data_IF_625634694140
#
_entry.id   IF_625634694140
#
_cell.length_a   1.000
_cell.length_b   1.000
_cell.length_c   1.000
_cell.angle_alpha   90.00
_cell.angle_beta   90.00
_cell.angle_gamma   90.00
#
_symmetry.space_group_name_H-M   'P 1'
#
loop_
_entity.id
_entity.type
_entity.pdbx_description
1 polymer ?
#
# COMPACT_ATOMS: atom_id res chain seq x y z
N UNK A 1 -8.24 11.80 3.96
CA UNK A 1 -7.95 10.79 2.85
C UNK A 1 -7.82 9.23 2.91
N UNK A 2 -6.88 9.01 4.54
CA UNK A 2 -6.76 7.76 4.69
C UNK A 2 -7.81 7.20 5.93
N UNK A 3 -8.71 7.40 5.78
CA UNK A 3 -9.89 7.19 7.08
C UNK A 3 -10.81 6.36 6.34
N UNK A 4 -10.96 7.03 4.87
CA UNK A 4 -11.95 6.91 3.78
C UNK A 4 -12.41 5.02 3.41
N UNK A 5 -13.60 4.81 2.96
CA UNK A 5 -13.70 3.39 2.28
C UNK A 5 -13.29 2.91 0.97
N UNK A 6 -12.71 4.67 0.57
CA UNK A 6 -12.16 4.61 -1.04
C UNK A 6 -10.91 5.01 -0.40
N UNK A 7 -10.24 4.27 0.19
CA UNK A 7 -8.79 5.51 0.71
C UNK A 7 -7.72 5.09 -0.16
N UNK A 8 -6.43 5.52 -0.43
CA UNK A 8 -5.47 5.44 -1.87
C UNK A 8 -5.32 3.79 -1.52
N UNK A 9 -4.79 3.20 -0.07
CA UNK A 9 -4.68 1.81 -0.06
C UNK A 9 -5.35 1.08 -0.61
N UNK A 10 -6.79 0.91 -0.66
CA UNK A 10 -7.72 0.34 -1.03
C UNK A 10 -7.82 0.58 -2.80
N UNK A 11 -7.45 1.94 -3.38
CA UNK A 11 -8.06 2.24 -4.56
C UNK A 11 -5.97 1.38 -5.07
N UNK A 12 -5.00 1.42 -4.56
CA UNK A 12 -4.22 0.86 -4.80
C UNK A 12 -4.01 -1.26 -5.03
N UNK A 13 -4.70 -1.49 -3.84
CA UNK A 13 -4.77 -2.89 -3.56
C UNK A 13 -6.40 -3.50 -5.04
N UNK A 14 -6.98 -2.74 -5.25
CA UNK A 14 -8.01 -3.01 -6.69
C UNK A 14 -7.34 -2.96 -7.91
N UNK A 15 -6.05 -2.15 -8.09
CA UNK A 15 -5.37 -1.45 -9.02
C UNK A 15 -4.92 -3.00 -9.38
N UNK A 16 -3.89 -3.58 -8.50
CA UNK A 16 -3.36 -5.08 -8.50
C UNK A 16 -3.99 -6.32 -9.07
N UNK A 17 -5.40 -6.04 -9.05
CA UNK A 17 -6.78 -6.86 -8.77
C UNK A 17 -6.48 -7.59 -7.76
N UNK A 18 -6.13 -7.29 -6.61
CA UNK A 18 -7.39 -7.76 -5.08
C UNK A 18 -8.82 -7.48 -5.24
N UNK A 19 -8.93 -8.90 -5.09
CA UNK A 19 -10.55 -8.73 -4.20
C UNK A 19 -10.99 -8.57 -2.82
N UNK A 20 -12.38 -8.68 -2.58
CA UNK A 20 -13.24 -8.52 -1.30
C UNK A 20 -12.23 -7.20 -0.69
N UNK A 21 -11.74 -6.16 -1.55
CA UNK A 21 -10.62 -5.21 -0.73
C UNK A 21 -11.83 -4.50 0.32
N UNK A 22 -11.19 -4.31 1.50
CA UNK A 22 -11.91 -4.04 2.88
C UNK A 22 -10.91 -2.86 3.72
N UNK A 23 -11.14 -2.08 4.60
CA UNK A 23 -10.11 -1.04 5.33
C UNK A 23 -9.58 -2.55 5.93
N UNK A 24 -8.24 -1.85 6.55
CA UNK A 24 -7.58 -2.65 7.58
C UNK A 24 -8.46 -2.15 8.98
N UNK A 25 -8.10 -1.12 9.30
CA UNK A 25 -8.93 -0.61 10.30
C UNK A 25 -10.22 -0.17 10.39
N UNK A 26 -10.98 -0.11 11.19
CA UNK A 26 -12.31 0.22 11.62
C UNK A 26 -12.63 1.46 11.30
N UNK A 27 -11.65 2.75 11.21
CA UNK A 27 -11.15 3.72 11.08
C UNK A 27 -11.95 4.23 9.91
N UNK A 28 -11.16 3.13 8.73
CA UNK A 28 -10.85 3.90 7.57
C UNK A 28 -9.82 4.05 6.84
N UNK A 29 -8.70 3.35 8.09
CA UNK A 29 -6.89 3.06 7.53
C UNK A 29 -6.79 2.43 7.32
N UNK A 30 -5.61 2.20 6.03
CA UNK A 30 -5.29 1.24 5.61
C UNK A 30 -5.84 0.16 4.63
N UNK A 31 -5.80 -0.89 4.19
CA UNK A 31 -6.45 -1.53 3.10
C UNK A 31 -6.12 -3.32 3.17
N UNK A 32 -6.86 -4.06 2.89
CA UNK A 32 -6.68 -5.38 2.99
C UNK A 32 -7.57 -6.08 1.73
N UNK A 33 -7.35 -7.54 1.27
CA UNK A 33 -7.91 -7.59 0.28
C UNK A 33 -7.65 -9.36 0.09
N UNK A 34 -7.86 -10.06 -0.94
CA UNK A 34 -7.70 -11.39 -1.56
C UNK A 34 -6.99 -11.14 -2.53
N UNK A 35 -5.72 -12.05 -2.87
CA UNK A 35 -5.26 -12.62 -3.97
C UNK A 35 -4.71 -13.84 -4.15
N UNK A 36 -4.57 -14.03 -5.31
CA UNK A 36 -4.14 -15.76 -5.43
C UNK A 36 -3.05 -15.57 -6.55
N UNK A 37 -1.48 -14.78 -6.30
CA UNK A 37 -0.47 -14.54 -6.54
C UNK A 37 0.65 -15.09 -6.13
N UNK A 38 1.93 -14.94 -6.60
CA UNK A 38 3.31 -15.58 -5.87
C UNK A 38 3.72 -13.97 -5.77
N UNK A 39 4.01 -13.69 -4.72
CA UNK A 39 4.71 -12.62 -4.32
C UNK A 39 5.58 -12.02 -4.71
N UNK A 40 6.44 -12.16 -5.79
CA UNK A 40 7.33 -11.31 -6.86
C UNK A 40 6.18 -11.38 -7.86
N UNK A 41 5.08 -11.86 -8.25
CA UNK A 41 3.69 -11.23 -9.12
C UNK A 41 3.47 -9.79 -8.88
N UNK A 42 3.17 -10.21 -7.47
CA UNK A 42 2.56 -8.62 -7.00
C UNK A 42 3.25 -7.28 -7.44
N UNK A 43 4.66 -7.75 -6.62
CA UNK A 43 5.80 -7.00 -6.67
C UNK A 43 5.96 -6.22 -7.83
N UNK A 44 5.78 -7.02 -9.10
CA UNK A 44 5.76 -6.62 -10.24
C UNK A 44 4.86 -5.64 -10.84
N UNK A 45 3.29 -6.20 -10.51
CA UNK A 45 2.48 -5.14 -10.69
C UNK A 45 2.61 -4.06 -9.89
N UNK A 46 3.41 -4.01 -8.16
CA UNK A 46 3.37 -2.56 -7.63
C UNK A 46 4.11 -1.94 -8.44
N UNK A 47 5.36 -2.19 -8.54
CA UNK A 47 6.64 -1.64 -9.71
C UNK A 47 5.86 -0.56 -10.51
N UNK A 48 4.96 -1.66 -11.69
CA UNK A 48 4.45 -0.94 -12.91
C UNK A 48 3.75 0.16 -12.54
N UNK A 49 2.86 -0.26 -11.41
CA UNK A 49 1.29 1.01 -11.01
C UNK A 49 2.18 2.03 -10.20
N UNK A 50 3.14 2.03 -9.54
CA UNK A 50 3.96 3.20 -8.92
C UNK A 50 4.91 3.54 -9.77
N UNK A 51 5.20 3.20 -11.13
CA UNK A 51 6.34 3.57 -11.83
C UNK A 51 8.03 3.82 -11.08
N UNK A 52 7.91 2.78 -10.15
CA UNK A 52 8.96 2.89 -8.56
C UNK A 52 9.92 1.95 -9.03
N UNK A 53 10.93 1.98 -9.33
CA UNK A 53 11.81 0.26 -9.03
C UNK A 53 12.41 0.49 -7.87
N UNK A 54 12.42 1.29 -6.82
CA UNK A 54 13.01 1.50 -5.51
C UNK A 54 12.20 0.65 -4.62
N UNK A 55 11.70 -0.86 -4.21
CA UNK A 55 10.94 -1.77 -3.80
C UNK A 55 11.78 -2.72 -3.17
N UNK A 56 12.20 -2.74 -1.77
CA UNK A 56 12.72 -3.40 -0.86
C UNK A 56 12.01 -4.62 -0.06
N UNK A 57 12.13 -5.67 -0.57
CA UNK A 57 11.39 -7.30 0.41
C UNK A 57 11.87 -7.52 1.12
N UNK A 58 11.49 -8.39 2.05
CA UNK A 58 11.64 -9.61 3.21
C UNK A 58 10.77 -10.43 2.82
N UNK A 59 11.47 -11.45 3.15
CA UNK A 59 10.46 -13.37 2.65
C UNK A 59 10.92 -13.40 1.76
N UNK A 60 10.42 -14.41 1.18
CA UNK A 60 10.23 -15.12 0.01
C UNK A 60 9.13 -15.02 -1.51
N UNK A 61 10.28 -14.55 -2.41
CA UNK A 61 9.46 -14.04 -3.43
C UNK A 61 8.66 -14.97 -4.13
N UNK A 62 8.85 -16.71 -3.78
CA UNK A 62 8.40 -17.30 -4.76
C UNK A 62 7.04 -17.96 -4.04
N UNK A 63 7.05 -17.39 -2.79
CA UNK A 63 5.76 -17.61 -1.47
C UNK A 63 4.50 -17.16 -2.20
N UNK A 64 3.29 -17.77 -1.79
CA UNK A 64 2.23 -18.07 -2.60
C UNK A 64 1.07 -17.01 -1.53
N UNK A 65 0.54 -15.94 -1.95
CA UNK A 65 0.45 -14.91 -1.04
C UNK A 65 -1.45 -15.08 -1.63
N UNK A 66 -2.12 -15.32 -0.34
CA UNK A 66 -3.86 -14.67 -0.36
C UNK A 66 -4.11 -13.71 0.08
N UNK A 67 -3.71 -13.65 1.02
CA UNK A 67 -4.24 -12.36 1.61
C UNK A 67 -3.22 -11.06 1.42
N UNK A 68 -3.61 -9.55 1.11
CA UNK A 68 -3.01 -8.92 1.54
C UNK A 68 -3.06 -7.69 2.20
N UNK A 69 -2.02 -6.95 2.88
CA UNK A 69 -2.62 -6.12 4.06
C UNK A 69 -1.74 -4.82 3.12
N UNK A 70 -1.96 -3.28 2.83
CA UNK A 70 -1.56 -2.26 2.77
C UNK A 70 -1.65 -0.94 3.86
N UNK A 71 -0.95 -0.12 4.15
CA UNK A 71 -0.65 1.62 4.50
C UNK A 71 0.04 1.73 3.69
N UNK A 72 -0.46 3.22 3.13
CA UNK A 72 0.64 4.33 2.42
C UNK A 72 1.64 4.92 3.62
N UNK A 73 2.27 5.51 2.99
CA UNK A 73 3.41 6.45 3.85
C UNK A 73 4.15 5.51 5.00
N UNK A 74 3.94 6.06 6.33
CA UNK A 74 4.86 5.38 7.45
C UNK A 74 3.74 4.63 8.67
N UNK A 75 2.72 3.11 7.67
CA UNK A 75 2.96 2.49 8.18
C UNK A 75 3.87 1.34 8.77
N UNK A 76 4.73 1.24 8.50
CA UNK A 76 5.45 0.11 9.38
C UNK A 76 5.89 0.08 10.58
N UNK A 77 4.82 0.37 11.47
CA UNK A 77 5.05 0.55 12.73
C UNK A 77 4.48 -0.64 13.61
N UNK A 78 4.78 -0.97 14.94
CA UNK A 78 4.31 -2.15 15.67
C UNK A 78 2.74 -2.40 15.53
N UNK A 79 1.73 -1.52 15.81
CA UNK A 79 0.38 -1.60 15.61
C UNK A 79 0.05 -1.77 14.21
N UNK A 80 0.30 -1.38 13.17
CA UNK A 80 -0.02 -1.74 12.11
C UNK A 80 0.68 -3.07 11.03
N UNK A 81 1.64 -3.40 11.77
CA UNK A 81 2.50 -4.98 11.23
C UNK A 81 1.21 -6.00 11.88
N UNK A 82 1.27 -5.50 13.67
CA UNK A 82 0.47 -6.49 14.04
C UNK A 82 -0.75 -6.75 14.07
N UNK A 83 -1.48 -5.48 13.15
CA UNK A 83 -2.91 -5.84 12.56
C UNK A 83 -2.83 -6.40 11.41
N UNK A 84 -1.93 -6.40 10.72
CA UNK A 84 -1.84 -6.98 9.11
C UNK A 84 -1.90 -8.66 9.45
N UNK A 85 -1.06 -8.89 10.59
CA UNK A 85 -0.88 -10.06 10.66
C UNK A 85 -2.39 -10.57 11.35
N UNK A 86 -2.76 -10.43 12.56
CA UNK A 86 -4.07 -10.53 13.04
C UNK A 86 -5.37 -10.78 12.09
N UNK A 87 -5.29 -9.69 10.73
CA UNK A 87 -6.30 -10.00 9.56
C UNK A 87 -5.72 -11.59 9.27
N UNK A 88 -4.75 -11.69 9.00
CA UNK A 88 -4.15 -13.08 8.50
C UNK A 88 -3.75 -12.56 6.69
N UNK A 89 -2.63 -11.48 7.02
CA UNK A 89 -2.32 -11.17 5.43
C UNK A 89 -0.80 -12.05 5.27
N UNK A 90 -0.60 -12.58 4.16
CA UNK A 90 0.12 -13.39 3.96
C UNK A 90 1.44 -12.27 3.44
N UNK A 91 1.16 -10.84 3.43
CA UNK A 91 1.91 -10.10 2.66
C UNK A 91 1.84 -8.31 3.28
N UNK A 92 2.10 -8.05 3.92
CA UNK A 92 2.26 -6.78 4.14
C UNK A 92 3.32 -5.59 3.66
N UNK A 93 2.47 -4.40 2.43
CA UNK A 93 3.02 -3.86 2.07
C UNK A 93 2.82 -2.27 2.39
N UNK A 94 3.93 -1.40 2.55
CA UNK A 94 3.65 0.09 3.38
C UNK A 94 5.36 0.45 2.43
N UNK A 95 4.53 1.86 2.80
CA UNK A 95 5.89 3.14 1.65
C UNK A 95 6.99 2.64 2.54
N UNK A 96 7.15 2.81 4.02
CA UNK A 96 8.07 2.26 5.30
C UNK A 96 8.52 1.67 5.88
N UNK A 97 9.31 0.93 6.73
CA UNK A 97 9.50 -0.14 7.94
C UNK A 97 10.07 0.97 9.25
N UNK A 98 10.00 0.36 10.26
CA UNK A 98 10.96 0.42 11.44
C UNK A 98 12.07 -0.68 11.04
N UNK A 99 13.05 -0.48 11.43
CA UNK A 99 14.31 -1.17 11.40
C UNK A 99 13.79 -2.97 11.99
N UNK A 100 13.46 -2.64 12.84
CA UNK A 100 13.12 -3.91 14.19
C UNK A 100 12.10 -4.45 13.72
N UNK A 101 11.02 -3.97 12.90
CA UNK A 101 9.86 -4.72 12.16
C UNK A 101 10.42 -5.41 11.24
N UNK A 102 11.37 -4.83 9.97
CA UNK A 102 12.50 -5.76 9.14
C UNK A 102 13.00 -6.88 9.69
N UNK A 103 13.42 -6.97 10.88
CA UNK A 103 14.40 -7.65 11.16
C UNK A 103 13.75 -9.26 11.92
N UNK A 104 11.99 -8.60 12.60
CA UNK A 104 10.98 -9.46 13.28
C UNK A 104 10.68 -10.29 12.05
N UNK A 105 10.38 -9.60 10.68
CA UNK A 105 9.75 -10.27 9.30
C UNK A 105 10.81 -11.25 8.66
N UNK A 106 11.85 -11.09 8.53
CA UNK A 106 13.38 -11.98 8.16
C UNK A 106 13.13 -12.67 9.31
N UNK A 107 13.05 -12.84 10.62
CA UNK A 107 13.33 -14.35 11.42
C UNK A 107 12.07 -15.06 11.10
N UNK A 108 10.57 -14.13 11.02
CA UNK A 108 9.95 -15.05 11.24
C UNK A 108 9.60 -15.18 9.50
N UNK A 109 10.27 -15.15 8.47
CA UNK A 109 9.72 -15.61 7.35
C UNK A 109 8.65 -14.98 6.78
N UNK A 110 8.14 -13.78 7.37
CA UNK A 110 6.87 -13.09 7.56
C UNK A 110 7.11 -12.01 5.73
N UNK A 111 6.63 -11.90 4.65
CA UNK A 111 6.51 -11.32 3.62
C UNK A 111 6.41 -10.26 3.65
N UNK A 112 7.35 -9.13 3.43
CA UNK A 112 7.31 -7.51 3.60
C UNK A 112 7.17 -6.62 2.59
N UNK A 113 6.72 -5.71 1.84
CA UNK A 113 7.27 -5.28 0.83
C UNK A 113 7.66 -3.58 1.00
N UNK A 114 8.40 -3.02 1.09
CA UNK A 114 8.09 -1.35 1.20
C UNK A 114 8.26 -0.82 0.12
N UNK A 115 7.41 0.25 -0.77
CA UNK A 115 7.34 0.65 -1.87
C UNK A 115 7.86 2.21 -1.64
N UNK A 116 8.52 2.54 -1.03
CA UNK A 116 8.57 3.90 -0.44
C UNK A 116 7.74 5.19 -0.27
N UNK A 117 8.07 5.97 0.49
CA UNK A 117 6.93 6.96 1.15
C UNK A 117 5.95 7.50 0.29
N UNK A 118 6.63 8.41 -0.69
CA UNK A 118 6.65 9.04 -1.59
C UNK A 118 5.78 8.46 -2.85
N UNK A 119 6.03 7.13 -3.18
CA UNK A 119 5.74 6.49 -4.17
C UNK A 119 4.51 5.99 -4.11
N UNK A 120 4.06 5.37 -2.59
CA UNK A 120 2.97 5.18 -2.24
C UNK A 120 1.70 6.01 -1.79
N UNK A 121 2.06 6.99 -1.96
CA UNK A 121 0.97 8.61 -2.14
C UNK A 121 0.64 9.09 -2.75
N UNK A 122 1.45 8.68 -3.70
CA UNK A 122 1.31 9.62 -5.39
C UNK A 122 -0.23 9.47 -5.91
N UNK A 123 -0.96 8.64 -5.54
CA UNK A 123 -2.58 8.31 -5.89
C UNK A 123 -2.97 9.11 -4.93
N UNK A 124 -2.46 9.99 -4.08
CA UNK A 124 -3.48 11.03 -3.43
C UNK A 124 -4.16 12.20 -4.28
N UNK A 125 -3.31 12.89 -5.44
CA UNK A 125 -3.61 13.49 -6.07
C UNK A 125 -5.33 13.13 -7.24
N UNK A 126 -4.80 12.19 -6.85
CA UNK A 126 -6.06 11.09 -7.98
C UNK A 126 -7.54 11.27 -6.99
N UNK A 127 -7.29 10.87 -6.05
CA UNK A 127 -7.87 10.42 -4.50
C UNK A 127 -8.84 12.02 -4.40
N UNK A 128 -7.99 12.97 -4.32
CA UNK A 128 -8.66 14.00 -3.63
C UNK A 128 -8.99 14.83 -5.03
N UNK A 129 -8.64 14.67 -6.38
CA UNK A 129 -9.49 15.34 -7.84
C UNK A 129 -11.27 14.64 -7.36
N UNK A 130 -11.18 13.25 -7.02
CA UNK A 130 -12.37 12.15 -7.28
C UNK A 130 -13.21 13.08 -6.27
N UNK A 131 -13.08 12.96 -5.26
CA UNK A 131 -13.55 13.47 -3.97
C UNK A 131 -13.91 15.00 -4.50
N UNK A 132 -13.51 15.54 -4.66
CA UNK A 132 -13.67 17.57 -5.18
C UNK A 132 -14.65 17.73 -6.50
N UNK A 133 -14.11 16.74 -7.47
CA UNK A 133 -15.71 16.35 -8.46
C UNK A 133 -16.88 15.78 -8.29
N UNK A 134 -16.36 15.26 -7.49
CA UNK A 134 -18.00 14.70 -6.14
C UNK A 134 -18.97 15.63 -5.95
N UNK A 135 -18.16 16.74 -5.19
CA UNK A 135 -18.42 17.58 -4.23
C UNK A 135 -18.83 19.49 -5.06
N UNK A 136 -18.83 19.44 -6.14
CA UNK A 136 -18.12 20.70 -6.36
C UNK A 136 -18.18 20.49 -7.76
N UNK A 137 -19.18 21.06 -8.53
CA UNK A 137 -19.44 20.81 -9.82
C UNK A 137 -18.75 22.08 -11.08
N UNK A 138 -17.91 23.49 -10.78
CA UNK A 138 -17.84 24.46 -11.03
C UNK A 138 -16.50 24.81 -10.58
N UNK A 139 -15.78 23.89 -10.67
CA UNK A 139 -14.25 24.09 -9.98
C UNK A 139 -12.80 23.34 -11.09
N UNK A 140 -12.34 24.30 -11.21
CA UNK A 140 -11.16 23.82 -12.21
C UNK A 140 -9.69 23.46 -11.50
N UNK A 141 -9.55 22.10 -11.58
CA UNK A 141 -8.30 21.51 -10.43
C UNK A 141 -7.72 21.26 -11.49
N UNK A 142 -6.17 21.61 -10.64
CA UNK A 142 -4.86 21.83 -11.18
C UNK A 142 -3.97 21.12 -10.48
N UNK A 143 -3.52 19.74 -11.03
CA UNK A 143 -2.65 18.44 -9.88
C UNK A 143 -1.47 18.78 -10.33
N UNK A 144 -0.47 19.29 -9.03
CA UNK A 144 1.15 19.58 -9.38
C UNK A 144 1.74 18.62 -8.70
N UNK A 145 2.82 18.08 -8.85
CA UNK A 145 3.76 16.82 -8.26
C UNK A 145 4.88 17.56 -8.59
N UNK A 146 5.38 17.31 -7.25
CA UNK A 146 6.54 18.05 -6.45
C UNK A 146 7.73 17.26 -7.38
N UNK A 147 7.47 15.82 -7.42
CA UNK A 147 8.80 14.79 -7.26
C UNK A 147 9.30 14.37 -6.10
N UNK A 148 9.77 13.28 -6.32
CA UNK A 148 10.30 12.17 -5.04
C UNK A 148 11.50 13.31 -4.65
N UNK A 149 11.70 13.27 -3.17
CA UNK A 149 12.87 14.14 -2.80
C UNK A 149 14.21 13.45 -3.01
N UNK A 150 13.84 11.91 -2.97
CA UNK A 150 15.59 11.28 -3.02
C UNK A 150 15.73 11.23 -3.96
N UNK A 151 15.30 11.60 -5.33
CA UNK A 151 15.92 11.37 -7.02
C UNK A 151 16.53 12.86 -7.74
N UNK A 152 16.00 13.96 -6.52
CA UNK A 152 16.70 15.01 -6.92
C UNK A 152 17.91 15.48 -7.53
#
# INVERSE_FOLDING_TARGET
>A
IDGFHDNMAVRTLKAIGAKNVTTLFDNGFGAQGDVDMKFSEIKEKVKKLLCDDTIFTVGDENKKIKKVAMINGAGGDDECFSRAREVGADLYISGEFKHHILLEAKETNYALMSVGHYASEMCFNDVLNDILKCHFDIIKIVKYYEGNPFNG
#
